data_IF_421966653415
#
_entry.id   IF_421966653415
#
_cell.length_a   1.000
_cell.length_b   1.000
_cell.length_c   1.000
_cell.angle_alpha   90.00
_cell.angle_beta   90.00
_cell.angle_gamma   90.00
#
_symmetry.space_group_name_H-M   'P 1'
#
loop_
_entity.id
_entity.type
_entity.pdbx_description
1 polymer ?
#
# COMPACT_ATOMS: atom_id res chain seq x y z
N UNK A 1 11.30 -17.05 -4.18
CA UNK A 1 10.62 -17.25 -2.33
C UNK A 1 10.75 -16.54 -2.10
N UNK A 2 9.80 -14.85 -2.23
CA UNK A 2 9.35 -13.96 -2.05
C UNK A 2 8.15 -14.50 -1.12
N UNK A 3 6.88 -14.20 -2.10
CA UNK A 3 5.39 -14.89 -1.79
C UNK A 3 5.19 -15.47 -0.44
N UNK A 4 5.79 -16.58 -0.32
CA UNK A 4 5.84 -17.64 1.01
C UNK A 4 6.72 -17.33 2.40
N UNK A 5 7.65 -16.28 2.10
CA UNK A 5 8.36 -16.25 2.74
C UNK A 5 8.24 -14.20 3.57
N UNK A 6 6.79 -13.94 3.36
CA UNK A 6 6.70 -13.07 3.91
C UNK A 6 7.60 -11.70 3.07
N UNK A 7 8.48 -11.95 2.30
CA UNK A 7 8.97 -11.29 1.49
C UNK A 7 8.72 -9.85 0.61
N UNK A 8 8.88 -9.06 0.33
CA UNK A 8 8.58 -8.25 -0.89
C UNK A 8 9.67 -8.38 -2.01
N UNK A 9 9.11 -7.81 -3.36
CA UNK A 9 9.52 -8.00 -4.86
C UNK A 9 9.20 -7.19 -4.88
N UNK A 10 10.65 -6.57 -4.96
CA UNK A 10 11.02 -5.03 -6.17
C UNK A 10 10.90 -5.57 -8.05
N UNK A 11 9.98 -5.38 -8.67
CA UNK A 11 9.62 -5.40 -9.76
C UNK A 11 10.34 -3.97 -10.56
N UNK A 12 11.15 -3.88 -10.89
CA UNK A 12 12.49 -3.00 -11.93
C UNK A 12 11.90 -3.15 -13.12
N UNK A 13 10.75 -2.98 -13.82
CA UNK A 13 10.86 -2.95 -15.35
C UNK A 13 10.03 -1.83 -16.17
N UNK A 14 10.04 -2.04 -17.51
CA UNK A 14 9.63 -1.08 -18.45
C UNK A 14 8.47 -0.99 -18.77
N UNK A 15 7.82 0.37 -19.00
CA UNK A 15 5.92 0.62 -19.15
C UNK A 15 5.77 -0.52 -19.90
N UNK A 16 4.81 -1.46 -19.84
CA UNK A 16 3.64 -1.90 -20.38
C UNK A 16 3.96 -3.77 -20.36
N UNK A 17 4.53 -4.35 -19.16
CA UNK A 17 4.98 -5.87 -19.29
C UNK A 17 3.90 -6.54 -18.44
N UNK A 18 2.68 -6.09 -18.31
CA UNK A 18 1.67 -6.76 -17.55
C UNK A 18 1.73 -7.04 -16.33
N UNK A 19 2.55 -6.35 -15.43
CA UNK A 19 2.99 -6.29 -13.90
C UNK A 19 1.42 -6.36 -13.01
N UNK A 20 0.73 -5.17 -13.20
CA UNK A 20 -0.88 -5.11 -12.82
C UNK A 20 -1.98 -6.60 -12.91
N UNK A 21 -1.78 -6.92 -14.09
CA UNK A 21 -2.59 -8.11 -14.81
C UNK A 21 -1.50 -9.54 -13.46
N UNK A 22 -0.03 -9.36 -13.71
CA UNK A 22 0.12 -10.42 -13.28
C UNK A 22 -0.30 -10.35 -11.35
N UNK A 23 -0.16 -8.71 -10.84
CA UNK A 23 -0.28 -8.85 -9.72
C UNK A 23 -2.05 -9.18 -9.15
N UNK A 24 -2.52 -8.95 -10.17
CA UNK A 24 -4.04 -9.26 -9.81
C UNK A 24 -4.18 -10.98 -10.25
N UNK A 25 -3.69 -11.70 -10.91
CA UNK A 25 -4.00 -12.53 -11.33
C UNK A 25 -3.23 -13.24 -10.05
N UNK A 26 -2.15 -13.28 -9.68
CA UNK A 26 -1.56 -14.09 -8.20
C UNK A 26 -2.42 -13.58 -7.35
N UNK A 27 -3.13 -12.19 -7.03
CA UNK A 27 -4.36 -12.27 -5.77
C UNK A 27 -5.41 -12.77 -5.89
N UNK A 28 -5.99 -13.32 -7.39
CA UNK A 28 -7.40 -14.17 -7.16
C UNK A 28 -6.70 -15.15 -7.34
N UNK A 29 -5.55 -16.09 -7.68
CA UNK A 29 -5.17 -17.02 -7.26
C UNK A 29 -4.82 -18.01 -5.91
N UNK A 30 -4.85 -16.74 -5.09
CA UNK A 30 -4.49 -17.28 -3.55
C UNK A 30 -5.40 -16.26 -2.37
N UNK A 31 -6.26 -16.08 -3.28
CA UNK A 31 -7.97 -16.01 -2.72
C UNK A 31 -7.31 -14.46 -1.24
N UNK A 32 -6.32 -13.63 -2.03
CA UNK A 32 -5.73 -12.73 -1.55
C UNK A 32 -6.29 -11.45 -1.49
N UNK A 33 -6.83 -10.18 -0.47
CA UNK A 33 -6.66 -8.66 -0.93
C UNK A 33 -5.72 -8.37 -1.77
N UNK A 34 -6.17 -7.04 -2.75
CA UNK A 34 -5.06 -6.65 -3.36
C UNK A 34 -5.56 -4.98 -3.65
N UNK A 35 -4.40 -4.60 -3.14
CA UNK A 35 -4.22 -3.28 -3.11
C UNK A 35 -3.23 -2.39 -4.56
N UNK A 36 -3.23 -1.36 -4.44
CA UNK A 36 -2.62 -0.84 -5.56
C UNK A 36 -2.74 1.01 -4.79
N UNK A 37 -1.30 1.13 -5.01
CA UNK A 37 -0.50 2.25 -4.36
C UNK A 37 -0.09 3.28 -5.83
N UNK A 38 -0.49 4.31 -6.56
CA UNK A 38 -0.05 5.08 -7.72
C UNK A 38 0.98 5.95 -6.50
N UNK A 39 2.26 5.89 -6.55
CA UNK A 39 3.00 7.25 -6.13
C UNK A 39 3.04 8.93 -7.09
N UNK A 40 2.57 9.86 -6.39
CA UNK A 40 2.48 10.91 -7.15
C UNK A 40 2.97 11.79 -6.22
N UNK A 41 3.24 12.81 -6.86
CA UNK A 41 3.98 14.04 -5.79
C UNK A 41 2.93 14.77 -4.67
N UNK A 42 1.74 14.53 -5.16
CA UNK A 42 0.88 15.16 -4.42
C UNK A 42 0.26 13.81 -3.10
N UNK A 43 0.84 12.57 -3.26
CA UNK A 43 0.64 11.15 -2.29
C UNK A 43 1.35 11.48 -0.73
N UNK A 44 -0.12 11.67 -0.32
CA UNK A 44 0.54 11.98 1.45
C UNK A 44 0.40 10.60 2.02
N UNK A 45 1.17 10.69 3.20
CA UNK A 45 1.23 8.76 3.92
C UNK A 45 0.09 8.93 4.79
N UNK A 46 -0.98 9.38 4.76
CA UNK A 46 -2.21 8.61 5.16
C UNK A 46 -3.36 8.50 4.31
N UNK A 47 -3.13 8.59 2.75
CA UNK A 47 -2.98 7.65 1.57
C UNK A 47 -2.94 6.36 1.83
N UNK A 48 -1.67 6.23 2.02
CA UNK A 48 -0.96 5.12 2.15
C UNK A 48 -1.61 4.05 3.40
N UNK A 49 -0.98 4.86 4.40
CA UNK A 49 -1.02 4.18 5.71
C UNK A 49 -2.83 4.35 6.65
N UNK A 50 -3.78 4.91 5.70
CA UNK A 50 -5.07 5.21 6.22
C UNK A 50 -5.22 6.18 7.25
N UNK A 51 -6.40 6.79 7.56
CA UNK A 51 -6.85 7.90 8.41
C UNK A 51 -7.66 7.70 9.29
N UNK A 52 -7.83 8.11 10.58
CA UNK A 52 -9.02 8.52 11.48
C UNK A 52 -9.77 9.51 10.92
N UNK A 53 -10.88 9.37 10.32
CA UNK A 53 -11.87 10.57 10.11
C UNK A 53 -13.18 10.89 11.51
N UNK A 54 -13.61 11.83 10.94
CA UNK A 54 -14.72 12.13 12.18
C UNK A 54 -16.18 11.76 11.49
N UNK A 55 -16.74 10.31 11.88
CA UNK A 55 -17.90 10.03 11.21
C UNK A 55 -19.29 10.97 11.82
N UNK A 56 -19.47 11.92 10.97
CA UNK A 56 -20.20 13.10 11.54
C UNK A 56 -22.00 12.22 12.38
N UNK A 57 -22.53 11.14 11.06
CA UNK A 57 -23.55 10.86 11.72
C UNK A 57 -23.46 10.09 13.04
N UNK A 58 -22.27 9.10 13.50
CA UNK A 58 -22.56 8.59 14.76
C UNK A 58 -21.98 9.34 15.62
N UNK A 59 -20.96 10.50 15.40
CA UNK A 59 -20.15 11.29 16.24
C UNK A 59 -19.21 10.41 16.67
N UNK A 60 -18.51 9.97 15.91
CA UNK A 60 -16.90 8.95 16.49
C UNK A 60 -16.23 9.11 15.65
N UNK A 61 -15.06 8.61 16.02
CA UNK A 61 -14.23 8.58 15.13
C UNK A 61 -13.73 6.98 14.50
N UNK A 62 -13.53 7.24 13.49
CA UNK A 62 -13.35 5.53 12.44
C UNK A 62 -11.96 5.79 11.63
N UNK A 63 -11.46 4.46 11.69
CA UNK A 63 -10.44 4.34 11.13
C UNK A 63 -10.68 4.06 9.78
N UNK A 64 -10.33 4.54 8.43
CA UNK A 64 -10.33 4.34 7.28
C UNK A 64 -9.14 3.95 7.15
N UNK A 65 -9.19 2.38 6.94
CA UNK A 65 -7.36 1.96 6.52
C UNK A 65 -6.81 2.17 4.80
N UNK A 66 -5.93 2.13 4.84
CA UNK A 66 -5.68 2.30 3.83
C UNK A 66 -4.86 1.48 2.63
N UNK A 67 -4.53 1.50 1.41
CA UNK A 67 -3.96 0.16 0.77
C UNK A 67 -2.74 -0.67 1.23
N UNK A 68 -2.35 -0.73 2.25
CA UNK A 68 -1.00 -0.94 2.86
C UNK A 68 -1.98 -2.24 3.71
N UNK A 69 -2.78 -2.24 3.94
CA UNK A 69 -3.35 -3.34 4.39
C UNK A 69 -4.25 -4.27 4.11
N UNK A 70 -3.71 -4.42 2.22
CA UNK A 70 -3.90 -5.68 1.74
C UNK A 70 -3.01 -6.46 1.66
N UNK A 71 -3.00 -7.72 1.50
CA UNK A 71 -2.37 -8.61 1.50
C UNK A 71 -1.03 -8.90 0.15
N UNK A 72 -1.29 -8.07 -0.77
CA UNK A 72 -1.17 -8.21 -2.27
C UNK A 72 -0.74 -6.62 -2.33
N UNK A 73 0.24 -5.35 -2.47
CA UNK A 73 0.23 -4.52 -2.46
C UNK A 73 1.18 -4.26 -4.43
N UNK A 74 0.49 -3.71 -5.42
CA UNK A 74 1.23 -3.18 -6.56
C UNK A 74 1.49 -1.91 -5.83
N UNK A 75 3.03 -1.22 -5.44
CA UNK A 75 2.99 -0.25 -5.71
C UNK A 75 3.97 0.53 -6.81
N UNK A 76 3.16 1.44 -7.82
CA UNK A 76 4.07 1.77 -8.85
C UNK A 76 4.60 3.22 -8.55
N UNK A 77 5.61 3.42 -9.39
CA UNK A 77 6.04 4.99 -9.31
C UNK A 77 6.47 6.00 -7.81
N UNK A 78 7.18 4.08 -6.83
CA UNK A 78 7.80 4.97 -5.12
C UNK A 78 8.73 6.12 -5.48
N UNK A 79 9.71 6.18 -6.66
CA UNK A 79 10.51 7.18 -6.74
C UNK A 79 9.60 8.86 -7.24
N UNK A 80 8.52 8.66 -7.43
CA UNK A 80 7.95 10.17 -7.75
C UNK A 80 6.89 10.61 -6.65
N UNK A 81 7.06 9.83 -5.29
CA UNK A 81 6.35 10.70 -4.21
C UNK A 81 7.30 11.32 -3.37
N UNK A 82 7.03 12.34 -1.83
CA UNK A 82 7.72 12.84 -1.29
C UNK A 82 8.56 12.04 -0.29
N UNK A 83 9.96 11.96 -0.04
CA UNK A 83 10.72 11.32 0.58
C UNK A 83 9.75 10.55 1.89
N UNK A 84 9.16 11.75 2.46
CA UNK A 84 7.86 11.33 3.72
C UNK A 84 7.47 10.16 3.15
N UNK A 85 6.58 10.33 2.16
CA UNK A 85 5.53 9.06 1.87
C UNK A 85 6.09 7.97 1.72
N UNK A 86 7.12 7.98 0.93
CA UNK A 86 7.87 6.69 0.49
C UNK A 86 8.66 5.91 1.71
N UNK A 87 8.95 6.85 2.92
CA UNK A 87 8.93 6.46 4.02
C UNK A 87 8.13 5.78 5.21
N UNK A 88 7.07 6.24 5.14
CA UNK A 88 5.80 5.49 5.62
C UNK A 88 5.45 3.85 5.18
N UNK A 89 5.07 3.91 3.64
CA UNK A 89 5.05 2.66 3.32
C UNK A 89 6.48 1.92 3.57
N UNK A 90 7.28 2.03 3.70
CA UNK A 90 8.94 1.95 4.07
C UNK A 90 9.49 1.17 5.75
N UNK A 91 8.51 1.85 6.70
CA UNK A 91 8.34 1.73 7.90
C UNK A 91 6.95 0.64 8.00
N UNK A 92 6.41 0.66 7.55
CA UNK A 92 5.08 -0.24 7.39
C UNK A 92 5.37 -1.75 7.07
N UNK A 93 6.49 -1.97 6.22
CA UNK A 93 7.20 -2.40 5.63
C UNK A 93 8.20 -3.65 6.73
N UNK A 94 8.62 -2.67 7.16
CA UNK A 94 9.85 -3.06 7.95
C UNK A 94 8.97 -3.58 9.28
N UNK A 95 8.16 -2.70 9.86
CA UNK A 95 7.60 -3.05 11.03
C UNK A 95 6.01 -4.06 11.38
N UNK A 96 5.63 -4.11 10.20
CA UNK A 96 4.38 -5.06 9.94
C UNK A 96 3.36 -4.09 10.64
N UNK A 97 3.50 -3.46 10.94
CA UNK A 97 2.26 -2.29 11.84
C UNK A 97 2.06 -0.83 11.04
N UNK A 98 1.19 -0.33 11.40
CA UNK A 98 0.92 0.93 11.07
C UNK A 98 0.17 2.04 12.50
N UNK A 99 1.19 3.11 12.65
CA UNK A 99 0.99 4.15 13.40
C UNK A 99 0.29 5.28 12.83
N UNK A 100 -1.24 5.67 13.41
CA UNK A 100 -1.97 6.54 12.68
C UNK A 100 -2.21 7.44 14.08
N UNK A 101 -1.22 8.37 13.81
CA UNK A 101 -1.20 8.93 14.88
C UNK A 101 0.16 9.04 15.80
N UNK A 102 1.02 9.99 16.01
CA UNK A 102 2.22 9.16 17.32
C UNK A 102 1.62 9.68 18.16
#
# INVERSE_FOLDING_TARGET
MSLLCRGHLLLEDVPGTGKTTLAKALSASLDCDFGRIQFTPDLVPADVLGVNFFNTAEAKFEFRAGPVFSQIILADEINRATPRTQSALLEAMQESQVSIDG
#
